data_IF_845287125757
#
_entry.id   IF_845287125757
#
_cell.length_a   1.000
_cell.length_b   1.000
_cell.length_c   1.000
_cell.angle_alpha   90.00
_cell.angle_beta   90.00
_cell.angle_gamma   90.00
#
_symmetry.space_group_name_H-M   'P 1'
#
loop_
_entity.id
_entity.type
_entity.pdbx_description
1 polymer ?
#
# COMPACT_ATOMS: atom_id res chain seq x y z
N UNK A 1 2.33 52.96 12.14
CA UNK A 1 2.29 51.53 12.17
C UNK A 1 1.60 50.86 11.34
N UNK A 2 2.24 49.73 10.28
CA UNK A 2 1.60 49.34 9.36
C UNK A 2 0.81 47.85 10.05
N UNK A 3 -0.68 47.84 9.61
CA UNK A 3 -1.62 46.67 10.11
C UNK A 3 -1.01 45.86 9.36
N UNK A 4 -0.92 44.59 10.32
CA UNK A 4 -0.45 42.96 9.35
C UNK A 4 -1.61 42.98 8.31
N UNK A 5 -1.59 42.22 7.55
CA UNK A 5 -2.41 41.71 6.40
C UNK A 5 -3.27 40.94 6.90
N UNK A 6 -4.63 40.24 7.01
CA UNK A 6 -5.05 39.37 7.50
C UNK A 6 -4.77 37.98 7.04
N UNK A 7 -4.16 38.19 5.57
CA UNK A 7 -3.98 36.58 4.61
C UNK A 7 -1.67 36.01 5.59
N UNK A 8 -1.78 36.68 6.49
CA UNK A 8 -0.72 36.32 6.90
C UNK A 8 -0.50 36.31 8.24
N UNK A 9 -1.81 36.11 8.87
CA UNK A 9 -2.10 35.90 10.02
C UNK A 9 -2.48 34.60 9.68
N UNK A 10 -3.15 33.61 8.61
CA UNK A 10 -3.81 32.49 8.21
C UNK A 10 -2.45 31.40 7.64
N UNK A 11 -1.63 32.30 7.15
CA UNK A 11 -0.44 31.89 6.63
C UNK A 11 0.32 31.59 7.91
N UNK A 12 0.37 32.10 9.29
CA UNK A 12 0.74 31.53 10.47
C UNK A 12 0.11 30.51 11.20
N UNK A 13 -1.48 30.55 10.75
CA UNK A 13 -1.62 29.37 11.43
C UNK A 13 -1.16 28.00 10.51
N UNK A 14 -0.36 27.48 10.70
CA UNK A 14 0.22 26.29 10.10
C UNK A 14 -1.21 25.40 10.93
N UNK A 15 -1.48 24.94 9.29
CA UNK A 15 -2.89 23.79 9.62
C UNK A 15 -2.62 22.59 10.31
N UNK A 16 -3.03 22.09 12.17
CA UNK A 16 -2.88 21.18 12.86
C UNK A 16 -3.01 20.00 12.20
N UNK A 17 -3.15 19.93 10.98
CA UNK A 17 -3.37 18.66 10.30
C UNK A 17 -2.49 17.59 10.66
N UNK A 18 -2.18 17.02 11.65
CA UNK A 18 -1.75 15.75 11.93
C UNK A 18 -1.90 14.99 10.73
N UNK A 19 -1.49 15.10 9.38
CA UNK A 19 -1.48 14.39 7.82
C UNK A 19 -0.77 13.16 8.47
N UNK A 20 -1.57 11.81 8.51
CA UNK A 20 -0.56 10.50 8.70
C UNK A 20 -0.18 10.15 7.33
N UNK A 21 1.19 10.66 7.78
CA UNK A 21 2.49 10.08 6.60
C UNK A 21 2.77 8.63 6.58
N UNK A 22 3.41 7.95 5.73
CA UNK A 22 4.07 6.94 6.49
C UNK A 22 5.59 7.57 6.43
N UNK A 23 5.81 6.64 7.72
CA UNK A 23 7.54 6.58 8.00
C UNK A 23 7.94 5.78 7.51
N UNK A 24 9.46 6.00 7.33
CA UNK A 24 10.65 5.77 6.58
C UNK A 24 10.42 4.16 6.85
N UNK A 25 9.81 3.12 7.72
CA UNK A 25 9.99 2.55 8.24
C UNK A 25 8.96 1.57 7.49
N UNK A 26 7.78 2.27 7.33
CA UNK A 26 6.24 1.65 6.81
C UNK A 26 7.20 1.55 5.06
N UNK A 27 7.26 2.65 4.23
CA UNK A 27 7.83 2.68 2.71
C UNK A 27 8.96 1.16 2.80
N UNK A 28 9.42 1.00 3.74
CA UNK A 28 10.56 -0.16 3.86
C UNK A 28 9.78 -1.55 3.63
N UNK A 29 8.98 -1.69 4.11
CA UNK A 29 8.08 -2.87 4.13
C UNK A 29 6.85 -2.84 3.14
N UNK A 30 6.77 -1.85 2.73
CA UNK A 30 5.64 -1.86 1.53
C UNK A 30 6.65 -2.32 0.34
N UNK A 31 7.69 -1.93 0.44
CA UNK A 31 8.83 -1.97 -0.70
C UNK A 31 8.83 -3.14 -0.67
N UNK A 32 9.66 -4.02 0.28
CA UNK A 32 9.48 -5.22 0.52
C UNK A 32 8.86 -6.68 0.23
N UNK A 33 7.31 -6.02 0.74
CA UNK A 33 6.48 -6.70 0.22
C UNK A 33 6.18 -6.81 -1.27
N UNK A 34 6.02 -5.75 -1.18
CA UNK A 34 5.73 -5.50 -3.29
C UNK A 34 6.44 -6.63 -3.98
N UNK A 35 8.44 -6.31 -3.60
CA UNK A 35 9.07 -7.30 -4.16
C UNK A 35 9.03 -8.49 -3.95
N UNK A 36 8.49 -9.25 -2.90
CA UNK A 36 7.91 -10.49 -2.47
C UNK A 36 7.10 -10.87 -3.19
N UNK A 37 5.70 -10.15 -3.14
CA UNK A 37 4.84 -10.78 -3.90
C UNK A 37 4.61 -10.96 -5.25
N UNK A 38 5.38 -9.91 -5.96
CA UNK A 38 5.84 -9.71 -7.46
C UNK A 38 7.08 -10.66 -8.15
N UNK A 39 8.10 -10.77 -6.75
CA UNK A 39 9.24 -11.25 -7.91
C UNK A 39 9.63 -12.84 -6.67
N UNK A 40 9.57 -13.17 -5.38
CA UNK A 40 10.51 -13.84 -4.96
C UNK A 40 8.98 -14.86 -4.76
N UNK A 41 7.83 -14.50 -4.22
CA UNK A 41 6.34 -15.62 -4.52
C UNK A 41 6.70 -16.07 -5.90
N UNK A 42 6.58 -15.06 -7.29
CA UNK A 42 6.09 -15.99 -8.38
C UNK A 42 7.45 -17.00 -8.82
N UNK A 43 8.58 -16.80 -8.43
CA UNK A 43 9.91 -17.65 -8.49
C UNK A 43 10.33 -18.48 -7.98
N UNK A 44 9.14 -18.62 -6.46
CA UNK A 44 9.40 -19.76 -5.70
C UNK A 44 7.97 -20.94 -6.28
N UNK A 45 7.08 -19.78 -6.75
CA UNK A 45 5.56 -21.18 -7.54
C UNK A 45 6.26 -21.79 -8.73
N UNK A 46 7.01 -20.93 -9.43
CA UNK A 46 7.25 -21.25 -10.62
C UNK A 46 8.15 -23.06 -10.79
N UNK A 47 8.61 -22.86 -9.34
CA UNK A 47 9.33 -23.95 -9.11
C UNK A 47 8.71 -25.65 -8.83
N UNK A 48 7.44 -24.85 -8.63
CA UNK A 48 5.77 -25.97 -8.51
C UNK A 48 5.45 -26.29 -9.40
N UNK A 49 5.87 -25.62 -10.59
CA UNK A 49 5.17 -25.66 -11.92
C UNK A 49 4.09 -25.15 -11.65
N UNK A 50 3.55 -24.36 -11.23
CA UNK A 50 2.49 -22.68 -11.11
C UNK A 50 2.93 -21.70 -12.15
N UNK A 51 2.01 -21.43 -12.87
CA UNK A 51 1.94 -20.39 -13.85
C UNK A 51 2.23 -19.39 -13.12
N UNK A 52 3.30 -18.20 -13.48
CA UNK A 52 4.56 -17.45 -13.19
C UNK A 52 3.41 -15.77 -13.30
N UNK A 53 2.39 -15.88 -14.09
CA UNK A 53 1.38 -14.81 -14.56
C UNK A 53 0.22 -14.78 -13.10
N UNK A 54 -0.01 -16.14 -12.90
CA UNK A 54 -1.04 -16.18 -11.75
C UNK A 54 -0.42 -15.88 -10.39
N UNK A 55 0.59 -16.47 -9.89
CA UNK A 55 1.63 -16.63 -9.00
C UNK A 55 2.19 -14.81 -8.86
N UNK A 56 1.84 -14.31 -9.93
CA UNK A 56 2.61 -12.85 -9.70
C UNK A 56 0.91 -12.18 -9.20
N UNK A 57 -0.20 -12.20 -9.83
CA UNK A 57 -1.61 -12.00 -9.53
C UNK A 57 -1.95 -12.31 -7.76
N UNK A 58 -1.40 -13.59 -7.18
CA UNK A 58 -1.64 -13.51 -6.26
C UNK A 58 -0.83 -13.20 -5.46
N UNK A 59 0.28 -13.07 -5.33
CA UNK A 59 1.33 -12.68 -4.35
C UNK A 59 1.27 -11.01 -4.60
N UNK A 60 0.62 -10.45 -5.27
CA UNK A 60 0.63 -9.30 -5.63
C UNK A 60 -0.89 -8.98 -4.58
N UNK A 61 -1.81 -9.41 -4.70
CA UNK A 61 -3.31 -9.27 -4.36
C UNK A 61 -2.94 -9.45 -3.26
N UNK A 62 -2.22 -10.92 -2.10
CA UNK A 62 -2.69 -10.82 -0.95
C UNK A 62 -1.46 -10.33 0.09
N UNK A 63 0.33 -10.71 -0.44
CA UNK A 63 1.34 -10.29 0.27
C UNK A 63 1.56 -8.82 0.12
N UNK A 64 1.23 -7.67 -1.03
CA UNK A 64 1.36 -6.75 -0.76
C UNK A 64 0.43 -5.78 -0.31
N UNK A 65 -0.74 -5.74 -0.77
CA UNK A 65 -2.03 -5.61 0.29
C UNK A 65 -1.81 -5.63 1.41
N UNK A 66 -1.64 -6.73 2.24
CA UNK A 66 -1.12 -7.09 3.31
C UNK A 66 -0.02 -6.11 4.11
N UNK A 67 1.26 -6.15 3.09
CA UNK A 67 2.35 -5.50 3.41
C UNK A 67 1.68 -3.97 3.96
N UNK A 68 1.04 -3.42 2.95
CA UNK A 68 0.23 -1.87 3.65
C UNK A 68 -0.62 -1.72 4.58
N UNK A 69 -1.88 -3.27 4.85
CA UNK A 69 -2.47 -2.83 6.17
C UNK A 69 -1.38 -3.21 7.00
N UNK A 70 -0.68 -3.88 7.16
CA UNK A 70 0.20 -4.16 8.21
C UNK A 70 1.40 -3.28 8.21
N UNK A 71 2.06 -1.70 7.42
CA UNK A 71 2.40 -0.70 7.45
C UNK A 71 1.52 0.50 8.28
N UNK A 72 0.52 0.27 7.82
CA UNK A 72 -0.72 1.41 8.20
C UNK A 72 -0.79 1.15 9.75
N UNK A 73 -1.52 -0.37 10.21
CA UNK A 73 -2.06 -0.45 11.40
C UNK A 73 -0.83 -0.74 12.49
N UNK A 74 0.06 -1.81 12.55
CA UNK A 74 0.99 -2.25 13.49
C UNK A 74 1.86 -1.34 13.39
N UNK A 75 2.73 -0.22 12.03
CA UNK A 75 3.77 0.45 12.27
C UNK A 75 3.26 1.94 12.62
N UNK A 76 2.36 2.29 11.80
CA UNK A 76 2.25 4.48 12.01
C UNK A 76 1.23 3.54 12.67
N UNK A 77 0.09 3.29 12.92
CA UNK A 77 -1.10 3.66 14.32
C UNK A 77 -0.72 2.67 15.22
N UNK A 78 -0.14 1.90 15.18
CA UNK A 78 0.26 0.80 16.36
C UNK A 78 -1.15 -0.02 17.10
N UNK A 79 -2.58 0.34 15.97
CA UNK A 79 -3.64 -0.32 16.29
C UNK A 79 -3.55 -2.16 16.12
N UNK A 80 -2.92 -2.73 15.57
CA UNK A 80 -2.94 -4.10 15.58
C UNK A 80 -4.30 -4.31 14.71
N UNK A 81 -4.05 -5.38 14.66
CA UNK A 81 -5.74 -6.47 14.28
C UNK A 81 -6.87 -6.01 14.74
N UNK A 82 -7.19 -4.95 13.95
CA UNK A 82 -8.71 -4.48 14.23
C UNK A 82 -10.00 -4.56 12.81
N UNK A 83 -11.01 -4.33 13.03
CA UNK A 83 -12.24 -4.16 11.53
C UNK A 83 -11.71 -3.38 10.45
N UNK A 84 -10.92 -2.20 11.03
CA UNK A 84 -10.36 -1.63 9.40
C UNK A 84 -8.83 -2.20 9.14
N UNK A 85 -8.35 -2.33 9.47
CA UNK A 85 -7.19 -3.52 9.23
C UNK A 85 -7.61 -4.73 8.26
N UNK A 86 -8.61 -5.29 8.22
CA UNK A 86 -9.36 -6.44 7.40
C UNK A 86 -9.84 -5.72 6.99
N UNK A 87 -10.83 -4.84 7.01
CA UNK A 87 -11.77 -3.76 5.40
C UNK A 87 -10.69 -3.09 4.70
N UNK A 88 -9.12 -2.84 5.19
CA UNK A 88 -8.09 -2.05 4.34
C UNK A 88 -7.58 -2.83 3.70
N UNK A 89 -7.32 -4.20 4.21
CA UNK A 89 -6.67 -5.52 3.66
C UNK A 89 -7.75 -5.87 2.42
N UNK A 90 -8.57 -6.36 2.64
CA UNK A 90 -9.76 -6.72 1.46
C UNK A 90 -9.82 -5.21 0.38
N UNK A 91 -9.78 -4.32 0.83
CA UNK A 91 -10.06 -3.41 0.15
C UNK A 91 -9.01 -3.44 -1.09
N UNK A 92 -7.58 -3.20 -0.56
CA UNK A 92 -6.43 -3.32 -1.30
C UNK A 92 -6.07 -4.73 -2.01
N UNK A 93 -6.21 -5.90 -1.20
CA UNK A 93 -6.68 -6.68 -2.03
C UNK A 93 -7.39 -6.71 -3.15
N UNK A 94 -8.73 -6.72 -3.70
CA UNK A 94 -9.68 -6.89 -4.15
C UNK A 94 -8.75 -5.53 -5.16
N UNK A 95 -8.25 -4.10 -5.02
CA UNK A 95 -8.08 -3.41 -5.98
C UNK A 95 -6.77 -4.23 -6.66
N UNK A 96 -5.75 -4.39 -5.83
CA UNK A 96 -4.95 -5.15 -7.08
C UNK A 96 -4.58 -6.68 -7.42
N UNK A 97 -5.74 -7.23 -6.95
CA UNK A 97 -5.87 -8.27 -7.70
C UNK A 97 -6.74 -7.98 -8.88
N UNK A 98 -7.50 -7.35 -9.24
CA UNK A 98 -8.30 -6.19 -10.36
C UNK A 98 -7.38 -5.92 -11.40
N UNK A 99 -6.43 -4.90 -10.70
CA UNK A 99 -5.25 -4.50 -11.40
C UNK A 99 -4.12 -5.81 -12.49
N UNK A 100 -3.73 -6.12 -11.28
CA UNK A 100 -3.77 -7.70 -11.69
C UNK A 100 -3.58 -8.56 -12.93
N UNK A 101 -4.64 -8.65 -12.59
CA UNK A 101 -5.63 -9.55 -13.84
C UNK A 101 -5.64 -8.83 -14.71
N UNK A 102 -6.59 -6.86 -14.75
CA UNK A 102 -6.23 -6.30 -16.43
C UNK A 102 -5.00 -6.26 -16.61
N UNK A 103 -3.95 -6.36 -16.01
CA UNK A 103 -2.57 -6.23 -16.71
C UNK A 103 -2.29 -7.19 -17.53
N UNK A 104 -2.09 -8.48 -16.41
CA UNK A 104 -1.35 -9.67 -16.73
C UNK A 104 -2.21 -10.11 -17.61
N UNK A 105 -3.64 -10.83 -17.89
CA UNK A 105 -4.82 -11.48 -19.33
C UNK A 105 -4.99 -10.53 -20.31
N UNK A 106 -5.68 -9.34 -19.62
CA UNK A 106 -6.15 -8.82 -20.58
C UNK A 106 -5.26 -7.59 -21.44
N UNK A 107 -4.01 -7.43 -20.85
CA UNK A 107 -2.65 -7.00 -21.99
C UNK A 107 -3.61 -5.27 -22.32
N UNK A 108 -4.62 -5.04 -20.99
CA UNK A 108 -4.57 -3.10 -21.15
C UNK A 108 -3.22 -1.94 -21.29
N UNK A 109 -2.33 -2.69 -20.84
CA UNK A 109 -1.31 -1.56 -20.45
C UNK A 109 0.11 -2.29 -21.11
N UNK A 110 0.33 -2.16 -22.73
CA UNK A 110 0.98 -2.61 -23.38
C UNK A 110 1.30 -1.01 -24.29
#
# INVERSE_FOLDING_TARGET
MRKASPVSELQAKRTDYNIPTFGYKSALIIIFGAVTGTIIFPAFLSIFGVSYNFSIMIGNTFITSLAIAYARYFIESKKGICKGFWLSYLFFGVSFGIMSYLWRYLNFFI
#
